data_IF_867207850013
#
_entry.id   IF_867207850013
#
_cell.length_a   1.000
_cell.length_b   1.000
_cell.length_c   1.000
_cell.angle_alpha   90.00
_cell.angle_beta   90.00
_cell.angle_gamma   90.00
#
_symmetry.space_group_name_H-M   'P 1'
#
loop_
_entity.id
_entity.type
_entity.pdbx_description
1 polymer ?
#
# COMPACT_ATOMS: atom_id res chain seq x y z
N UNK A 1 -29.10 42.42 62.80
CA UNK A 1 -27.88 42.55 62.41
C UNK A 1 -27.05 43.42 62.66
N UNK A 2 -25.57 42.88 63.14
CA UNK A 2 -24.65 44.34 64.02
C UNK A 2 -23.86 44.90 62.94
N UNK A 3 -23.77 46.33 62.83
CA UNK A 3 -23.02 47.21 61.54
C UNK A 3 -21.41 46.06 61.24
N UNK A 4 -21.01 45.25 62.01
CA UNK A 4 -20.14 44.50 62.09
C UNK A 4 -20.33 43.40 60.77
N UNK A 5 -21.77 42.42 61.59
CA UNK A 5 -22.18 41.54 60.30
C UNK A 5 -22.20 41.97 58.86
N UNK A 6 -22.49 43.03 58.62
CA UNK A 6 -23.22 43.92 57.51
C UNK A 6 -22.27 43.98 56.87
N UNK A 7 -21.03 44.53 57.21
CA UNK A 7 -19.77 44.95 56.29
C UNK A 7 -19.09 43.48 55.66
N UNK A 8 -18.94 42.27 56.91
CA UNK A 8 -18.77 41.05 56.28
C UNK A 8 -19.49 40.65 55.40
N UNK A 9 -20.86 40.81 55.45
CA UNK A 9 -21.69 40.08 54.68
C UNK A 9 -21.48 40.75 53.20
N UNK A 10 -21.39 41.97 53.04
CA UNK A 10 -21.41 43.14 51.71
C UNK A 10 -19.66 42.36 50.93
N UNK A 11 -19.04 42.07 52.32
CA UNK A 11 -17.13 41.79 51.54
C UNK A 11 -17.32 40.58 51.04
N UNK A 12 -18.32 39.53 51.30
CA UNK A 12 -18.21 38.12 51.09
C UNK A 12 -19.22 38.27 49.45
N UNK A 13 -20.57 39.25 49.61
CA UNK A 13 -21.02 39.42 48.18
C UNK A 13 -20.05 39.97 46.93
N UNK A 14 -19.46 40.55 47.36
CA UNK A 14 -17.98 41.14 46.56
C UNK A 14 -17.09 40.44 46.15
N UNK A 15 -16.52 39.53 46.84
CA UNK A 15 -15.91 37.91 46.73
C UNK A 15 -16.49 37.06 45.55
N UNK A 16 -17.96 36.95 46.05
CA UNK A 16 -18.31 36.43 45.05
C UNK A 16 -18.65 36.53 43.55
N UNK A 17 -19.03 37.88 43.81
CA UNK A 17 -19.36 38.70 42.30
C UNK A 17 -17.98 38.61 41.66
N UNK A 18 -17.15 39.51 42.40
CA UNK A 18 -15.57 38.87 41.38
C UNK A 18 -15.45 37.30 41.10
N UNK A 19 -15.69 36.31 41.68
CA UNK A 19 -15.14 35.42 41.32
C UNK A 19 -16.37 34.77 40.39
N UNK A 20 -18.00 35.17 40.41
CA UNK A 20 -18.63 35.10 39.17
C UNK A 20 -18.10 35.54 38.10
N UNK A 21 -17.47 36.67 38.36
CA UNK A 21 -17.46 37.54 36.69
C UNK A 21 -15.81 36.60 36.13
N UNK A 22 -14.71 36.12 37.12
CA UNK A 22 -13.86 35.11 36.96
C UNK A 22 -14.09 34.30 36.27
N UNK A 23 -14.98 33.47 36.61
CA UNK A 23 -15.67 31.95 35.82
C UNK A 23 -16.34 32.50 34.67
N UNK A 24 -16.93 33.55 35.08
CA UNK A 24 -17.65 33.64 33.29
C UNK A 24 -17.00 34.01 32.31
N UNK A 25 -15.80 34.34 32.40
CA UNK A 25 -14.55 34.92 31.60
C UNK A 25 -13.80 33.62 31.39
N UNK A 26 -13.88 32.81 32.21
CA UNK A 26 -13.19 31.50 32.20
C UNK A 26 -14.15 30.54 30.85
N UNK A 27 -15.31 30.73 31.52
CA UNK A 27 -16.16 30.00 30.66
C UNK A 27 -16.19 30.45 28.97
N UNK A 28 -16.90 32.01 28.97
CA UNK A 28 -16.35 32.34 27.27
C UNK A 28 -15.17 32.07 26.68
N UNK A 29 -13.92 32.27 27.28
CA UNK A 29 -12.84 31.41 26.67
C UNK A 29 -13.05 30.17 26.05
N UNK A 30 -13.60 29.34 27.09
CA UNK A 30 -13.59 28.00 26.78
C UNK A 30 -14.30 27.92 25.76
N UNK A 31 -15.34 28.47 25.87
CA UNK A 31 -16.67 28.14 24.78
C UNK A 31 -15.97 28.91 23.48
N UNK A 32 -14.83 30.31 23.48
CA UNK A 32 -14.49 30.40 22.16
C UNK A 32 -13.63 29.58 21.56
N UNK A 33 -12.65 29.30 22.95
CA UNK A 33 -11.45 28.21 22.31
C UNK A 33 -12.43 26.65 21.62
N UNK A 34 -13.51 25.76 22.52
CA UNK A 34 -14.41 24.75 21.76
C UNK A 34 -14.79 25.03 20.15
N UNK A 35 -15.67 26.47 20.15
CA UNK A 35 -15.58 26.87 18.82
C UNK A 35 -14.61 26.52 17.93
N UNK A 36 -13.83 27.00 17.71
CA UNK A 36 -12.63 27.12 17.42
C UNK A 36 -11.74 25.74 17.19
N UNK A 37 -12.08 24.88 17.93
CA UNK A 37 -11.79 23.87 17.95
C UNK A 37 -12.41 22.67 17.42
N UNK A 38 -13.66 23.02 17.23
CA UNK A 38 -15.34 22.18 15.89
C UNK A 38 -14.76 22.87 14.82
N UNK A 39 -14.49 23.78 15.03
CA UNK A 39 -14.07 24.49 13.19
C UNK A 39 -12.86 23.82 12.38
N UNK A 40 -12.02 23.99 13.34
CA UNK A 40 -10.91 23.29 13.20
C UNK A 40 -10.84 21.68 12.57
N UNK A 41 -11.63 20.94 13.45
CA UNK A 41 -11.64 19.67 13.26
C UNK A 41 -13.09 19.45 12.01
N UNK A 42 -13.72 20.59 11.66
CA UNK A 42 -14.69 20.55 10.35
C UNK A 42 -13.62 20.32 9.26
N UNK A 43 -12.93 21.52 9.47
CA UNK A 43 -12.19 21.47 8.00
C UNK A 43 -11.49 20.47 7.95
N UNK A 44 -10.46 20.45 9.09
CA UNK A 44 -9.55 18.80 8.58
C UNK A 44 -10.84 17.34 8.42
N UNK A 45 -11.56 17.46 9.00
CA UNK A 45 -12.56 16.44 7.86
C UNK A 45 -13.00 16.44 6.83
N UNK A 46 -13.07 17.66 6.19
CA UNK A 46 -13.38 18.18 4.64
C UNK A 46 -12.33 17.96 3.87
N UNK A 47 -11.31 18.35 4.64
CA UNK A 47 -9.78 17.49 3.78
C UNK A 47 -9.98 16.36 3.82
N UNK A 48 -9.82 15.34 4.76
CA UNK A 48 -9.78 14.07 4.71
C UNK A 48 -10.97 13.64 3.40
N UNK A 49 -11.81 13.95 3.30
CA UNK A 49 -13.15 13.70 2.38
C UNK A 49 -12.56 14.06 0.76
N UNK A 50 -12.20 15.34 0.90
CA UNK A 50 -11.40 15.09 -0.44
C UNK A 50 -10.70 14.79 -1.17
N UNK A 51 -9.20 14.20 0.22
CA UNK A 51 -8.35 12.98 -0.14
C UNK A 51 -8.69 11.91 -0.74
N UNK A 52 -9.77 11.65 0.22
CA UNK A 52 -10.16 10.07 0.07
C UNK A 52 -10.92 10.12 -1.57
N UNK A 53 -12.09 10.92 -2.18
CA UNK A 53 -12.67 11.08 -2.59
C UNK A 53 -11.77 11.43 -4.19
N UNK A 54 -10.36 12.35 -4.18
CA UNK A 54 -9.09 12.22 -5.26
C UNK A 54 -8.55 10.71 -5.29
N UNK A 55 -8.44 10.07 -4.79
CA UNK A 55 -7.40 8.56 -4.29
C UNK A 55 -8.95 7.53 -4.71
N UNK A 56 -10.22 7.57 -4.29
CA UNK A 56 -11.32 6.98 -5.33
C UNK A 56 -11.59 7.65 -6.70
N UNK A 57 -11.27 8.14 -7.30
CA UNK A 57 -11.63 8.78 -8.43
C UNK A 57 -10.13 8.47 -9.35
N UNK A 58 -9.04 8.37 -9.07
CA UNK A 58 -7.57 7.76 -9.30
C UNK A 58 -7.59 5.99 -9.92
N UNK A 59 -8.63 5.64 -9.05
CA UNK A 59 -9.09 4.06 -8.81
C UNK A 59 -10.59 3.52 -9.89
N UNK A 60 -10.41 4.53 -10.92
CA UNK A 60 -11.35 4.63 -12.01
C UNK A 60 -10.58 3.82 -13.14
N UNK A 61 -11.88 3.35 -13.96
CA UNK A 61 -11.12 2.41 -15.29
C UNK A 61 -11.03 3.83 -16.39
N UNK A 62 -10.39 3.55 -17.19
CA UNK A 62 -9.68 2.46 -17.68
C UNK A 62 -8.10 1.69 -17.27
N UNK A 63 -7.57 0.63 -16.83
CA UNK A 63 -6.25 0.59 -16.42
C UNK A 63 -5.88 -0.50 -17.24
N UNK A 64 -4.43 -0.16 -17.34
CA UNK A 64 -3.43 -1.33 -18.03
C UNK A 64 -3.39 -2.58 -17.30
N UNK A 65 -3.07 -3.68 -17.92
CA UNK A 65 -2.13 -4.83 -17.12
C UNK A 65 -1.04 -4.73 -16.85
N UNK A 66 -0.09 -5.07 -15.78
CA UNK A 66 1.52 -5.12 -15.81
C UNK A 66 1.50 -6.61 -15.10
N UNK A 67 2.49 -7.13 -15.07
CA UNK A 67 2.88 -8.30 -14.51
C UNK A 67 4.59 -8.39 -13.82
N UNK A 68 4.37 -8.38 -11.90
CA UNK A 68 5.23 -7.97 -11.37
C UNK A 68 6.41 -8.70 -11.95
N UNK A 69 7.62 -8.82 -12.32
CA UNK A 69 9.27 -9.13 -12.22
C UNK A 69 10.14 -8.85 -11.12
N UNK A 70 9.95 -8.15 -9.87
CA UNK A 70 10.86 -7.51 -8.96
C UNK A 70 10.08 -6.74 -7.64
N UNK A 71 9.69 -7.06 -6.69
CA UNK A 71 9.69 -6.44 -5.83
C UNK A 71 11.25 -5.35 -4.84
N UNK A 72 10.40 -4.17 -4.92
CA UNK A 72 11.86 -3.36 -4.20
C UNK A 72 10.97 -2.35 -2.92
N UNK A 73 12.08 -3.51 -1.44
CA UNK A 73 11.37 -2.57 -0.52
C UNK A 73 12.27 -1.21 -0.29
N UNK A 74 11.53 -0.96 0.89
CA UNK A 74 12.09 0.43 1.18
C UNK A 74 13.57 -0.19 2.21
N UNK A 75 14.69 1.14 1.39
CA UNK A 75 16.33 1.07 1.90
C UNK A 75 16.51 2.50 2.37
N UNK A 76 17.66 2.28 3.34
CA UNK A 76 17.44 3.70 4.14
C UNK A 76 18.64 4.37 3.40
N UNK A 77 18.35 5.63 3.04
CA UNK A 77 18.54 6.62 2.07
C UNK A 77 20.47 6.64 2.49
N UNK A 78 21.28 5.98 2.12
CA UNK A 78 22.87 6.12 1.83
C UNK A 78 22.93 7.31 0.45
N UNK A 79 22.61 8.41 0.20
CA UNK A 79 22.52 9.00 -0.48
C UNK A 79 22.06 8.61 -2.05
N UNK A 80 20.88 7.89 -2.28
CA UNK A 80 20.81 7.37 -3.33
C UNK A 80 19.08 8.14 -3.52
N UNK A 81 18.63 7.77 -4.76
CA UNK A 81 17.62 8.73 -5.26
C UNK A 81 16.14 8.00 -4.65
N UNK A 82 14.94 9.27 -4.64
CA UNK A 82 14.05 8.32 -4.31
C UNK A 82 13.34 7.10 -4.92
N UNK A 83 13.38 7.33 -5.87
CA UNK A 83 13.45 5.71 -7.10
C UNK A 83 14.17 4.55 -6.26
N UNK A 84 15.31 4.76 -5.30
CA UNK A 84 16.04 2.99 -5.14
C UNK A 84 15.40 3.36 -3.82
N UNK A 85 14.94 4.20 -3.08
CA UNK A 85 15.18 4.25 -1.57
C UNK A 85 13.44 4.13 -0.74
N UNK A 86 12.15 4.33 -1.88
CA UNK A 86 11.17 3.98 -1.46
C UNK A 86 10.23 3.02 -2.19
N UNK A 87 9.65 2.09 -1.59
CA UNK A 87 8.62 1.05 -2.11
C UNK A 87 8.18 1.06 -3.43
N UNK A 88 8.47 0.14 -4.48
CA UNK A 88 8.31 0.37 -5.63
C UNK A 88 8.53 -1.10 -6.12
N UNK A 89 7.88 -1.02 -7.35
CA UNK A 89 7.91 -2.79 -8.09
C UNK A 89 8.64 -2.27 -9.36
N UNK A 90 8.91 -3.34 -9.58
CA UNK A 90 9.29 -3.45 -11.38
C UNK A 90 8.25 -5.08 -12.47
N UNK A 91 7.60 -4.28 -13.07
CA UNK A 91 6.31 -4.72 -13.61
C UNK A 91 6.79 -4.43 -15.19
N UNK A 92 6.29 -5.71 -15.85
CA UNK A 92 6.81 -5.86 -17.30
C UNK A 92 5.44 -5.23 -17.97
N UNK A 93 5.25 -4.19 -18.68
CA UNK A 93 3.71 -3.59 -19.70
C UNK A 93 3.74 -3.23 -20.83
N UNK A 94 3.53 -4.11 -21.55
CA UNK A 94 3.26 -3.81 -23.23
C UNK A 94 4.66 -4.11 -23.48
N UNK A 95 5.31 -5.24 -23.04
CA UNK A 95 6.75 -6.12 -23.55
C UNK A 95 8.04 -4.90 -22.99
N UNK A 96 7.46 -3.92 -22.18
CA UNK A 96 8.91 -3.29 -21.34
C UNK A 96 8.92 -3.08 -20.00
N UNK A 97 10.10 -3.27 -19.37
CA UNK A 97 9.90 -3.34 -18.11
C UNK A 97 10.13 -1.45 -17.64
N UNK A 98 9.24 -1.82 -16.24
CA UNK A 98 9.18 -0.24 -15.82
C UNK A 98 9.44 -0.55 -14.34
N UNK A 99 9.63 0.50 -14.02
CA UNK A 99 9.23 0.87 -12.45
C UNK A 99 8.38 1.97 -12.07
N UNK A 100 7.56 1.12 -11.27
CA UNK A 100 5.78 2.28 -10.73
C UNK A 100 5.87 2.25 -9.42
N UNK A 101 5.27 3.16 -8.54
CA UNK A 101 4.68 2.78 -7.69
C UNK A 101 3.95 2.49 -7.24
N UNK A 102 3.35 2.52 -6.05
CA UNK A 102 2.26 1.66 -5.02
C UNK A 102 1.52 3.10 -4.87
N UNK A 103 0.02 2.47 -5.25
CA UNK A 103 -1.44 3.01 -4.53
C UNK A 103 -1.11 3.28 -2.77
N UNK A 104 -1.20 4.18 -2.22
CA UNK A 104 -1.46 4.14 -0.67
C UNK A 104 -2.39 3.29 -0.26
N UNK A 105 -3.66 2.23 -1.06
CA UNK A 105 -4.48 1.43 -0.99
C UNK A 105 -4.03 -0.11 -0.78
N UNK A 106 -2.52 -0.56 -1.46
CA UNK A 106 -2.07 -1.20 -1.77
C UNK A 106 -0.51 -1.76 -1.16
N UNK A 107 -0.55 -3.07 -0.53
CA UNK A 107 0.39 -3.11 0.26
C UNK A 107 1.83 -4.09 -0.49
N UNK A 108 2.90 -3.73 -0.54
CA UNK A 108 4.22 -4.36 -1.14
C UNK A 108 3.80 -5.83 -0.75
N UNK A 109 3.79 -5.91 0.75
CA UNK A 109 3.67 -7.43 1.14
C UNK A 109 2.54 -8.42 0.36
N UNK A 110 1.70 -7.68 -0.26
CA UNK A 110 0.03 -8.65 -0.64
C UNK A 110 0.66 -9.35 -1.55
N UNK A 111 1.90 -8.25 -2.36
CA UNK A 111 2.19 -8.61 -3.81
C UNK A 111 3.62 -9.73 -4.52
N UNK A 112 3.57 -10.16 -5.52
CA UNK A 112 4.45 -11.16 -5.44
C UNK A 112 5.17 -11.20 -7.06
N UNK A 113 6.36 -11.79 -7.25
CA UNK A 113 6.78 -12.12 -8.85
C UNK A 113 6.10 -13.12 -9.09
N UNK A 114 5.42 -12.82 -10.74
CA UNK A 114 4.81 -13.09 -11.20
C UNK A 114 3.31 -13.36 -11.61
N UNK A 115 2.84 -11.95 -10.13
CA UNK A 115 1.55 -11.71 -10.25
C UNK A 115 0.94 -10.66 -11.35
N UNK A 116 0.05 -10.96 -11.72
CA UNK A 116 -0.34 -9.61 -12.72
C UNK A 116 -1.45 -8.77 -11.30
N UNK A 117 -0.88 -7.31 -12.07
CA UNK A 117 -1.20 -5.81 -11.41
C UNK A 117 -1.81 -4.75 -12.37
N UNK A 118 -3.07 -4.63 -11.64
CA UNK A 118 -3.55 -3.52 -12.63
C UNK A 118 -3.09 -1.75 -12.30
N UNK A 119 -2.96 -1.02 -13.67
CA UNK A 119 -2.23 -0.03 -13.27
C UNK A 119 -2.91 1.28 -13.81
N UNK A 120 -2.86 2.52 -12.92
CA UNK A 120 -3.71 3.28 -13.44
C UNK A 120 -2.76 4.51 -14.70
N UNK A 121 -3.26 5.59 -15.14
CA UNK A 121 -3.00 6.17 -15.81
C UNK A 121 -1.78 6.44 -15.58
N UNK A 122 -1.07 7.02 -13.85
CA UNK A 122 0.25 7.26 -13.80
C UNK A 122 1.00 5.81 -13.47
N UNK A 123 0.63 5.42 -13.86
CA UNK A 123 1.41 3.90 -13.91
C UNK A 123 1.70 3.42 -12.12
N UNK A 124 0.72 3.79 -11.45
CA UNK A 124 1.20 3.25 -10.18
C UNK A 124 -0.07 1.75 -10.08
N UNK A 125 0.57 1.03 -9.35
CA UNK A 125 -0.67 -0.32 -8.60
C UNK A 125 -1.11 0.38 -8.18
N UNK A 126 -2.70 -0.44 -8.92
CA UNK A 126 -4.23 -0.30 -7.77
C UNK A 126 -5.01 -1.45 -7.25
N UNK A 127 -4.40 -2.04 -7.96
CA UNK A 127 -4.65 -3.55 -7.43
C UNK A 127 -3.52 -4.85 -7.68
N UNK A 128 -3.59 -5.81 -6.81
CA UNK A 128 -2.81 -7.36 -7.25
C UNK A 128 -3.77 -8.11 -8.04
N UNK A 129 -3.50 -8.73 -8.57
CA UNK A 129 -4.69 -9.84 -8.90
C UNK A 129 -4.27 -11.31 -8.80
N UNK A 130 -4.01 -12.32 -10.04
CA UNK A 130 -3.90 -13.33 -9.75
C UNK A 130 -2.50 -13.54 -10.35
N UNK A 131 -2.48 -14.63 -10.91
CA UNK A 131 -1.25 -15.34 -11.86
C UNK A 131 -1.71 -15.36 -13.36
N UNK A 132 -1.43 -15.49 -14.26
CA UNK A 132 -1.83 -15.37 -15.60
C UNK A 132 -1.84 -17.57 -15.92
N UNK A 133 -2.89 -17.60 -16.28
CA UNK A 133 -3.17 -19.12 -16.31
C UNK A 133 -2.80 -20.04 -17.19
N UNK A 134 -2.32 -19.53 -18.48
CA UNK A 134 -2.05 -19.68 -19.56
C UNK A 134 -0.06 -19.93 -20.02
N UNK A 135 0.33 -20.64 -20.49
CA UNK A 135 2.04 -20.24 -20.90
C UNK A 135 1.97 -21.54 -21.40
N UNK A 136 3.68 -21.73 -21.58
CA UNK A 136 4.20 -22.50 -22.39
C UNK A 136 4.57 -23.85 -21.51
N UNK A 137 4.07 -24.86 -20.95
CA UNK A 137 4.62 -25.97 -20.75
C UNK A 137 6.05 -26.03 -21.12
N UNK A 138 6.82 -26.55 -19.97
CA UNK A 138 8.13 -26.90 -19.85
C UNK A 138 8.32 -27.86 -18.51
N UNK A 139 10.12 -28.72 -18.63
CA UNK A 139 9.84 -29.45 -17.66
C UNK A 139 11.15 -28.77 -16.80
N UNK A 140 11.18 -29.11 -15.74
CA UNK A 140 12.45 -28.69 -14.24
C UNK A 140 13.71 -29.59 -14.93
N UNK A 141 14.62 -29.19 -15.31
CA UNK A 141 16.22 -29.91 -15.61
C UNK A 141 16.64 -29.69 -14.60
N UNK A 142 16.89 -28.34 -13.58
CA UNK A 142 17.48 -28.40 -12.41
C UNK A 142 16.54 -26.95 -11.59
N UNK A 143 17.28 -27.29 -10.32
CA UNK A 143 16.94 -26.15 -9.22
C UNK A 143 17.93 -25.41 -9.03
N UNK A 144 17.75 -24.07 -9.71
CA UNK A 144 19.07 -23.03 -9.10
C UNK A 144 18.83 -22.23 -7.63
N UNK A 145 18.98 -22.41 -6.86
CA UNK A 145 19.09 -21.61 -5.72
C UNK A 145 17.41 -21.71 -4.98
N UNK A 146 17.09 -20.39 -5.03
CA UNK A 146 15.60 -20.14 -4.14
C UNK A 146 14.74 -20.16 -4.94
N UNK A 147 14.96 -19.19 -6.12
CA UNK A 147 13.94 -18.59 -6.87
C UNK A 147 13.65 -18.99 -8.43
N UNK A 148 15.19 -19.50 -8.76
CA UNK A 148 15.27 -19.65 -10.41
C UNK A 148 15.63 -21.27 -10.60
N UNK A 149 14.84 -21.76 -11.87
CA UNK A 149 14.80 -23.20 -12.06
C UNK A 149 15.55 -23.13 -13.45
N UNK A 150 16.15 -24.07 -14.25
CA UNK A 150 16.57 -24.14 -15.49
C UNK A 150 15.83 -25.39 -16.00
N UNK A 151 14.82 -24.54 -16.79
CA UNK A 151 13.80 -25.56 -17.90
C UNK A 151 14.57 -26.37 -18.97
N UNK A 152 13.91 -27.08 -19.55
CA UNK A 152 13.52 -27.56 -20.88
C UNK A 152 12.05 -27.53 -21.57
N UNK A 153 12.33 -26.75 -22.87
CA UNK A 153 10.69 -26.46 -23.51
C UNK A 153 10.79 -27.60 -24.49
N UNK A 154 10.52 -27.11 -25.82
CA UNK A 154 9.78 -27.83 -26.57
C UNK A 154 11.59 -28.14 -27.54
N UNK A 155 11.84 -29.14 -28.27
CA UNK A 155 13.12 -29.28 -29.09
C UNK A 155 14.61 -29.23 -28.39
N UNK A 156 14.42 -29.55 -26.96
CA UNK A 156 15.17 -29.48 -26.53
C UNK A 156 16.30 -28.12 -25.80
N UNK A 157 15.43 -26.76 -26.16
CA UNK A 157 15.52 -25.58 -26.02
C UNK A 157 15.39 -25.68 -24.24
N UNK A 158 17.43 -24.92 -24.06
CA UNK A 158 17.46 -25.05 -21.95
C UNK A 158 17.41 -23.74 -21.89
N UNK A 159 16.20 -22.89 -20.95
CA UNK A 159 16.80 -21.50 -20.61
C UNK A 159 16.18 -21.30 -18.89
N UNK A 160 16.49 -20.85 -18.64
CA UNK A 160 16.34 -20.55 -16.84
C UNK A 160 15.42 -19.26 -17.11
N UNK A 161 14.24 -19.65 -15.71
CA UNK A 161 13.09 -19.03 -15.45
C UNK A 161 13.17 -18.69 -13.54
N UNK A 162 12.19 -17.56 -13.34
CA UNK A 162 12.42 -17.13 -11.89
C UNK A 162 11.16 -18.08 -11.93
N UNK A 163 10.83 -18.45 -10.75
CA UNK A 163 9.84 -18.77 -10.02
C UNK A 163 8.97 -17.80 -9.74
N UNK A 164 7.42 -18.13 -9.90
CA UNK A 164 6.20 -17.55 -9.26
C UNK A 164 6.79 -17.10 -7.45
N UNK A 165 5.49 -16.10 -7.05
CA UNK A 165 5.40 -16.49 -5.70
C UNK A 165 4.68 -17.63 -5.39
N UNK A 166 3.62 -17.85 -6.08
CA UNK A 166 2.81 -19.60 -6.16
C UNK A 166 3.83 -21.05 -5.90
N UNK A 167 4.88 -20.39 -7.05
CA UNK A 167 5.40 -22.03 -6.69
C UNK A 167 6.67 -21.73 -6.05
N UNK A 168 7.29 -20.32 -5.08
CA UNK A 168 7.79 -20.55 -4.20
C UNK A 168 7.52 -20.83 -2.99
N UNK A 169 5.93 -21.21 -2.79
CA UNK A 169 4.99 -21.83 -1.86
C UNK A 169 4.93 -23.60 -1.87
N UNK A 170 5.55 -23.96 -3.21
CA UNK A 170 4.78 -25.57 -3.45
C UNK A 170 6.61 -25.87 -3.15
N UNK A 171 6.70 -27.52 -3.49
CA UNK A 171 7.92 -28.56 -3.09
C UNK A 171 8.03 -28.67 -4.68
N UNK A 172 8.92 -28.10 -5.79
CA UNK A 172 9.21 -28.10 -6.82
C UNK A 172 10.34 -29.25 -6.59
N UNK A 173 10.28 -30.14 -8.05
CA UNK A 173 11.58 -31.68 -8.10
C UNK A 173 11.72 -31.31 -9.63
N UNK A 174 12.90 -31.83 -9.84
CA UNK A 174 13.48 -32.27 -11.41
C UNK A 174 12.20 -33.09 -12.09
N UNK A 175 12.18 -32.73 -13.43
CA UNK A 175 10.77 -33.20 -13.67
C UNK A 175 9.85 -33.27 -13.83
N UNK A 176 9.44 -32.07 -12.86
CA UNK A 176 7.86 -31.27 -12.57
C UNK A 176 8.08 -30.94 -14.19
N UNK A 177 6.73 -30.66 -14.55
CA UNK A 177 6.26 -29.94 -15.25
C UNK A 177 5.13 -28.71 -15.00
N UNK A 178 6.18 -27.64 -15.61
CA UNK A 178 5.50 -26.11 -14.61
C UNK A 178 5.30 -25.15 -16.17
N UNK A 179 4.05 -24.18 -16.13
CA UNK A 179 3.91 -23.20 -17.20
C UNK A 179 4.33 -22.26 -17.01
N UNK A 180 4.87 -21.74 -17.90
CA UNK A 180 5.92 -20.29 -18.34
C UNK A 180 5.52 -19.54 -18.88
N UNK A 181 5.10 -18.18 -18.36
CA UNK A 181 5.24 -17.07 -19.11
C UNK A 181 6.37 -16.23 -19.68
N UNK A 182 6.24 -16.77 -21.20
CA UNK A 182 7.58 -15.98 -21.84
C UNK A 182 7.57 -14.50 -22.12
N UNK A 183 6.90 -14.25 -21.67
CA UNK A 183 7.11 -12.36 -22.04
C UNK A 183 7.83 -12.03 -20.74
N UNK A 184 7.64 -12.51 -19.41
CA UNK A 184 8.80 -12.19 -18.31
C UNK A 184 9.50 -13.16 -18.21
N UNK A 185 9.97 -14.35 -18.38
CA UNK A 185 10.53 -15.13 -18.33
C UNK A 185 10.49 -15.72 -16.78
N UNK A 186 8.78 -16.07 -16.31
CA UNK A 186 8.67 -16.51 -14.92
C UNK A 186 7.88 -17.70 -15.00
N UNK A 187 8.63 -18.78 -13.74
CA UNK A 187 7.51 -19.56 -14.18
C UNK A 187 6.21 -19.55 -13.50
N UNK A 188 4.84 -20.39 -13.24
CA UNK A 188 3.63 -19.52 -13.00
C UNK A 188 3.05 -20.84 -11.77
N UNK A 189 2.57 -21.87 -12.54
CA UNK A 189 2.26 -22.90 -11.69
C UNK A 189 2.98 -24.45 -12.26
N UNK A 190 2.65 -24.94 -11.30
CA UNK A 190 3.09 -26.92 -11.65
C UNK A 190 1.79 -27.28 -12.16
N UNK A 191 2.00 -27.77 -13.21
CA UNK A 191 0.98 -28.63 -13.73
C UNK A 191 1.21 -30.01 -13.75
N UNK A 192 -0.19 -30.49 -12.86
CA UNK A 192 -0.07 -32.25 -12.96
C UNK A 192 -0.02 -32.69 -14.38
N UNK A 193 0.45 -33.83 -15.05
CA UNK A 193 0.44 -34.35 -15.93
C UNK A 193 -0.42 -35.87 -15.54
N UNK A 194 -1.43 -35.67 -15.63
CA UNK A 194 -1.81 -37.83 -15.93
C UNK A 194 -1.39 -38.92 -16.67
N UNK A 195 -0.76 -39.44 -16.64
CA UNK A 195 -0.59 -41.00 -17.30
C UNK A 195 -1.45 -41.09 -17.51
#
# INVERSE_FOLDING_TARGET
>A
MTAEQLSVLERQVNVLRDKLRAVDRQLSAATSNNTRMAEMLQTAKAEIVRLKSALEHEGQPPYSYGTVVQLNRRRPAGGAAPAVTDESEDVVTAGRKIRVGLSPLVSLVELSVGQEVLLNEAFEVVAGLGYERSGELVTIKELLGADRVLVIGRGDEERVVRLSGALLLEQLRVGDAVSVDNRTQTALEKVPRSE
#
